data_IF_966454200110
#
_entry.id   IF_966454200110
#
_cell.length_a   1.000
_cell.length_b   1.000
_cell.length_c   1.000
_cell.angle_alpha   90.00
_cell.angle_beta   90.00
_cell.angle_gamma   90.00
#
_symmetry.space_group_name_H-M   'P 1'
#
loop_
_entity.id
_entity.type
_entity.pdbx_description
1 polymer ?
#
# COMPACT_ATOMS: atom_id res chain seq x y z
N UNK A 1 33.49 -22.04 -54.43
CA UNK A 1 32.71 -21.89 -53.12
C UNK A 1 32.13 -20.18 -53.37
N UNK A 2 31.01 -20.28 -53.71
CA UNK A 2 30.81 -18.70 -54.88
C UNK A 2 29.94 -18.15 -53.32
N UNK A 3 30.80 -16.88 -52.69
CA UNK A 3 30.11 -16.09 -51.73
C UNK A 3 29.64 -14.77 -52.33
N UNK A 4 28.18 -15.39 -52.47
CA UNK A 4 27.47 -13.90 -52.87
C UNK A 4 27.03 -12.67 -51.57
N UNK A 5 28.03 -12.54 -51.31
CA UNK A 5 27.80 -11.19 -50.22
C UNK A 5 26.51 -10.15 -51.20
N UNK A 6 25.41 -10.15 -50.29
CA UNK A 6 24.40 -9.23 -50.90
C UNK A 6 24.28 -7.92 -48.99
N UNK A 7 25.28 -6.86 -49.23
CA UNK A 7 24.64 -6.11 -48.15
C UNK A 7 24.22 -4.79 -48.87
N UNK A 8 22.95 -4.30 -47.96
CA UNK A 8 22.90 -3.03 -47.84
C UNK A 8 23.38 -1.80 -47.32
N UNK A 9 23.41 -0.79 -47.92
CA UNK A 9 24.02 0.26 -47.13
C UNK A 9 23.03 1.41 -46.61
N UNK A 10 22.74 1.96 -45.62
CA UNK A 10 21.44 2.35 -45.29
C UNK A 10 22.21 4.17 -44.60
N UNK A 11 22.16 5.12 -45.14
CA UNK A 11 22.93 6.33 -44.64
C UNK A 11 21.81 7.20 -44.18
N UNK A 12 22.13 7.71 -43.04
CA UNK A 12 20.84 8.68 -42.11
C UNK A 12 21.62 9.85 -41.22
N UNK A 13 20.90 10.69 -41.11
CA UNK A 13 21.22 11.36 -40.19
C UNK A 13 20.72 11.51 -38.67
N UNK A 14 21.35 10.89 -37.39
CA UNK A 14 20.63 11.23 -36.18
C UNK A 14 20.41 12.44 -35.55
N UNK A 15 19.59 13.30 -35.70
CA UNK A 15 19.48 14.45 -35.19
C UNK A 15 18.56 14.81 -34.23
N UNK A 16 18.53 15.26 -33.26
CA UNK A 16 17.77 15.20 -31.59
C UNK A 16 19.04 15.76 -30.71
N UNK A 17 18.34 15.72 -29.55
CA UNK A 17 19.25 16.36 -28.61
C UNK A 17 20.19 15.31 -28.09
N UNK A 18 21.10 15.95 -27.27
CA UNK A 18 22.32 15.10 -27.14
C UNK A 18 22.05 14.10 -26.36
N UNK A 19 22.82 12.72 -26.46
CA UNK A 19 22.54 11.67 -25.23
C UNK A 19 23.03 10.41 -26.18
N UNK A 20 22.24 9.09 -26.07
CA UNK A 20 22.69 8.27 -26.11
C UNK A 20 21.04 7.50 -26.61
N UNK A 21 21.34 6.47 -27.74
CA UNK A 21 20.21 6.17 -28.41
C UNK A 21 20.68 4.81 -28.53
N UNK A 22 19.82 4.36 -28.78
CA UNK A 22 18.68 2.88 -29.38
C UNK A 22 18.72 3.18 -30.68
N UNK A 23 19.16 2.44 -31.82
CA UNK A 23 19.33 2.66 -33.42
C UNK A 23 18.62 1.73 -33.39
N UNK A 24 17.62 0.89 -33.88
CA UNK A 24 16.67 -0.23 -34.51
C UNK A 24 16.30 0.33 -36.22
N UNK A 25 16.75 -1.15 -36.83
CA UNK A 25 16.53 -0.79 -38.36
C UNK A 25 15.15 -1.80 -38.57
N UNK A 26 14.06 -1.32 -39.17
CA UNK A 26 12.94 -2.90 -39.50
C UNK A 26 12.58 -2.29 -41.53
N UNK A 27 12.13 -2.98 -41.89
CA UNK A 27 11.69 -3.25 -43.44
C UNK A 27 10.12 -3.22 -43.78
N UNK A 28 9.46 -2.48 -44.39
CA UNK A 28 8.18 -2.78 -45.17
C UNK A 28 7.96 -3.27 -46.44
N UNK A 29 7.70 -4.02 -47.11
CA UNK A 29 7.15 -4.03 -48.55
C UNK A 29 6.47 -2.65 -48.72
N UNK A 30 6.48 -1.96 -49.63
CA UNK A 30 6.23 -0.56 -50.21
C UNK A 30 4.36 -1.14 -50.14
N UNK A 31 3.66 -2.04 -50.55
CA UNK A 31 2.17 -2.50 -50.71
C UNK A 31 1.72 -2.82 -49.29
N UNK A 32 2.27 -3.20 -47.81
CA UNK A 32 2.20 -3.07 -46.69
C UNK A 32 2.68 -2.15 -46.36
N UNK A 33 1.68 -1.96 -45.00
CA UNK A 33 1.10 -1.14 -43.88
C UNK A 33 2.30 -1.72 -42.91
N UNK A 34 2.43 -3.16 -42.46
CA UNK A 34 2.99 -3.93 -41.58
C UNK A 34 4.50 -3.42 -41.64
N UNK A 35 4.92 -3.08 -40.18
CA UNK A 35 6.63 -3.30 -40.53
C UNK A 35 6.65 -4.91 -39.87
N UNK A 36 8.06 -5.05 -40.60
CA UNK A 36 8.69 -6.15 -40.03
C UNK A 36 8.84 -6.22 -37.89
N UNK A 37 9.75 -7.26 -37.52
CA UNK A 37 10.60 -7.08 -36.19
C UNK A 37 11.63 -6.13 -36.71
N UNK A 38 12.20 -6.04 -35.77
CA UNK A 38 14.18 -5.64 -35.45
C UNK A 38 14.80 -6.45 -36.64
N UNK A 39 15.59 -5.92 -38.00
CA UNK A 39 16.34 -6.65 -38.26
C UNK A 39 17.53 -6.38 -37.53
N UNK A 40 17.78 -8.26 -37.85
CA UNK A 40 18.92 -9.09 -37.01
C UNK A 40 20.40 -8.72 -38.26
N UNK A 41 21.80 -8.98 -37.60
CA UNK A 41 22.65 -9.29 -38.91
C UNK A 41 22.78 -8.02 -39.10
N UNK A 42 22.90 -6.77 -38.74
CA UNK A 42 22.49 -5.32 -39.12
C UNK A 42 24.11 -4.79 -38.42
N UNK A 43 24.92 -3.88 -38.77
CA UNK A 43 26.37 -3.33 -38.35
C UNK A 43 26.37 -2.22 -38.53
N UNK A 44 27.54 -1.34 -38.40
CA UNK A 44 27.44 0.49 -38.14
C UNK A 44 26.91 0.50 -37.25
N UNK A 45 26.80 1.93 -37.60
CA UNK A 45 25.85 3.12 -36.93
C UNK A 45 24.26 2.46 -36.41
N UNK A 46 24.46 1.38 -35.33
CA UNK A 46 22.92 0.39 -35.19
C UNK A 46 23.35 -0.16 -33.81
N UNK A 47 21.99 0.12 -33.07
CA UNK A 47 21.91 -0.85 -31.50
C UNK A 47 22.22 0.53 -30.56
N UNK A 48 22.85 0.09 -29.49
CA UNK A 48 22.73 0.84 -28.28
C UNK A 48 24.20 1.71 -28.23
N UNK A 49 23.49 2.74 -27.33
CA UNK A 49 25.01 3.26 -27.39
C UNK A 49 25.28 4.66 -28.29
N UNK A 50 24.44 4.94 -29.39
CA UNK A 50 24.54 5.74 -30.44
C UNK A 50 24.37 7.30 -30.54
N UNK A 51 25.55 7.67 -30.65
CA UNK A 51 25.35 9.63 -30.32
C UNK A 51 25.05 9.45 -31.90
N UNK A 52 23.82 11.16 -31.27
CA UNK A 52 23.47 12.12 -32.58
C UNK A 52 24.99 12.41 -33.90
N UNK A 53 24.64 12.42 -34.97
CA UNK A 53 25.71 12.77 -35.83
C UNK A 53 24.66 12.91 -37.50
N UNK A 54 25.73 13.49 -37.88
CA UNK A 54 25.73 13.10 -39.42
C UNK A 54 26.22 12.19 -40.32
N UNK A 55 25.77 11.64 -41.36
CA UNK A 55 26.68 10.36 -42.23
C UNK A 55 26.83 9.15 -41.44
N UNK A 56 26.01 9.17 -40.65
CA UNK A 56 25.61 7.78 -39.95
C UNK A 56 25.57 6.59 -41.82
N UNK A 57 25.87 5.39 -40.93
CA UNK A 57 25.79 4.42 -41.77
C UNK A 57 25.36 3.06 -41.20
N UNK A 58 24.45 2.11 -41.66
CA UNK A 58 23.75 0.49 -41.74
C UNK A 58 24.15 0.37 -42.53
N UNK A 59 25.20 -1.24 -41.95
CA UNK A 59 25.46 -2.22 -42.88
C UNK A 59 24.77 -3.19 -42.69
N UNK A 60 23.25 -3.54 -43.77
CA UNK A 60 22.73 -4.68 -43.18
C UNK A 60 22.98 -5.96 -44.24
N UNK A 61 23.20 -7.20 -43.85
CA UNK A 61 23.56 -8.57 -44.22
C UNK A 61 22.62 -9.23 -44.80
N UNK A 62 21.75 -8.98 -45.48
CA UNK A 62 20.21 -9.53 -46.15
C UNK A 62 20.64 -10.91 -46.20
N UNK A 63 21.83 -11.77 -47.18
CA UNK A 63 21.41 -13.21 -46.96
C UNK A 63 21.28 -13.87 -46.07
N UNK A 64 21.48 -13.39 -44.64
CA UNK A 64 21.31 -14.06 -43.26
C UNK A 64 20.39 -13.53 -42.59
N UNK A 65 19.57 -13.07 -42.89
CA UNK A 65 18.01 -12.72 -41.94
C UNK A 65 17.03 -13.15 -43.59
N UNK A 66 17.20 -13.32 -44.86
CA UNK A 66 16.48 -13.44 -45.96
C UNK A 66 16.88 -14.85 -46.93
N UNK A 67 16.20 -15.23 -47.39
CA UNK A 67 16.74 -16.44 -48.53
C UNK A 67 16.82 -15.56 -49.86
N UNK A 68 15.90 -14.53 -50.22
CA UNK A 68 15.66 -13.39 -51.37
C UNK A 68 14.99 -12.09 -50.79
N UNK A 69 15.75 -11.13 -51.33
CA UNK A 69 15.17 -10.19 -51.17
C UNK A 69 14.53 -9.18 -52.23
N UNK A 70 13.73 -9.11 -52.85
CA UNK A 70 12.68 -9.33 -54.40
C UNK A 70 11.39 -7.94 -53.98
N UNK A 71 11.81 -6.91 -55.00
CA UNK A 71 10.59 -6.10 -54.78
C UNK A 71 11.11 -5.00 -54.21
N UNK A 72 10.06 -3.85 -54.21
CA UNK A 72 10.22 -2.59 -53.13
C UNK A 72 9.90 -2.62 -52.06
N UNK A 73 10.91 -2.13 -51.07
CA UNK A 73 10.86 -1.78 -49.53
C UNK A 73 11.21 -0.65 -49.30
N UNK A 74 10.48 -0.10 -48.28
CA UNK A 74 10.64 1.00 -47.56
C UNK A 74 11.47 0.58 -46.19
N UNK A 75 12.25 1.62 -45.41
CA UNK A 75 13.87 0.99 -44.99
C UNK A 75 12.78 2.55 -43.52
N UNK A 76 12.81 1.83 -42.27
CA UNK A 76 11.98 2.36 -41.18
C UNK A 76 13.27 2.40 -39.92
N UNK A 77 14.38 3.85 -39.39
CA UNK A 77 14.89 3.72 -38.64
C UNK A 77 14.29 4.66 -37.64
N UNK A 78 14.44 3.30 -36.45
CA UNK A 78 13.97 4.18 -35.36
C UNK A 78 15.29 4.40 -34.42
N UNK A 79 14.72 5.74 -33.04
CA UNK A 79 15.86 6.14 -32.53
C UNK A 79 15.40 6.15 -31.12
N UNK A 80 15.56 5.28 -29.90
CA UNK A 80 15.15 5.53 -28.93
C UNK A 80 16.02 6.23 -27.89
N UNK A 81 15.80 7.32 -27.28
CA UNK A 81 16.80 7.75 -26.29
C UNK A 81 16.34 7.16 -24.68
N UNK A 82 18.09 6.90 -24.86
CA UNK A 82 18.53 5.82 -24.06
C UNK A 82 18.09 6.60 -22.09
N UNK A 83 18.15 7.89 -22.02
CA UNK A 83 18.00 9.17 -21.24
C UNK A 83 16.84 9.08 -20.78
N UNK A 84 15.37 9.14 -21.60
CA UNK A 84 14.46 9.09 -21.72
C UNK A 84 14.02 8.11 -21.07
N UNK A 85 14.07 6.88 -21.41
CA UNK A 85 14.08 5.27 -20.87
C UNK A 85 14.07 4.88 -19.59
N UNK A 86 15.82 5.71 -18.85
CA UNK A 86 16.01 5.46 -17.77
C UNK A 86 15.44 6.68 -16.61
N UNK A 87 14.82 7.69 -17.51
CA UNK A 87 14.12 8.74 -16.56
C UNK A 87 12.45 8.30 -16.42
N UNK A 88 11.87 7.75 -17.48
CA UNK A 88 10.57 6.75 -17.26
C UNK A 88 10.13 5.39 -16.46
N UNK A 89 11.66 4.95 -16.50
CA UNK A 89 11.59 3.75 -15.60
C UNK A 89 11.71 4.25 -14.40
N UNK A 90 12.62 5.30 -13.68
CA UNK A 90 12.75 5.95 -12.74
C UNK A 90 11.57 6.30 -12.11
N UNK A 91 10.60 7.71 -13.11
CA UNK A 91 9.69 7.79 -12.12
C UNK A 91 8.27 6.84 -12.08
N UNK A 92 8.59 5.88 -12.97
CA UNK A 92 7.44 4.49 -12.51
C UNK A 92 7.53 4.02 -11.03
N UNK A 93 8.81 4.00 -11.10
CA UNK A 93 9.10 2.71 -9.84
C UNK A 93 8.97 4.43 -8.30
N UNK A 94 9.06 5.80 -8.94
CA UNK A 94 8.88 7.04 -7.40
C UNK A 94 7.43 6.39 -7.24
N UNK A 95 6.77 6.26 -8.81
CA UNK A 95 5.53 6.52 -8.20
C UNK A 95 4.53 5.22 -7.45
N UNK A 96 5.13 4.05 -7.73
CA UNK A 96 4.87 3.04 -6.55
C UNK A 96 5.56 2.75 -5.70
N UNK A 97 6.63 3.40 -5.15
CA UNK A 97 7.16 3.31 -4.06
C UNK A 97 5.92 4.59 -2.94
N UNK A 98 5.76 5.73 -3.74
CA UNK A 98 4.78 6.41 -3.07
C UNK A 98 3.33 5.86 -2.62
N UNK A 99 2.88 5.46 -4.07
CA UNK A 99 1.47 4.72 -3.57
C UNK A 99 1.84 3.74 -2.66
N UNK A 100 2.70 2.86 -2.40
CA UNK A 100 2.79 2.11 -1.03
C UNK A 100 2.77 3.03 0.34
N UNK A 101 4.09 3.48 0.30
CA UNK A 101 4.21 4.87 1.59
C UNK A 101 2.63 5.30 2.03
N UNK A 102 1.68 5.73 0.83
CA UNK A 102 0.19 6.30 1.46
C UNK A 102 -0.99 5.20 1.97
N UNK A 103 -0.26 4.10 1.22
CA UNK A 103 -1.34 2.76 2.05
C UNK A 103 -0.73 2.87 3.13
N UNK A 104 0.10 2.55 3.55
CA UNK A 104 1.20 2.42 4.91
C UNK A 104 0.42 2.83 5.98
N UNK A 105 0.50 4.08 5.49
CA UNK A 105 0.37 6.19 5.99
C UNK A 105 -0.98 5.75 6.09
N UNK A 106 -2.20 5.04 5.55
CA UNK A 106 -3.85 5.22 5.59
C UNK A 106 -4.00 3.84 6.86
N UNK A 107 -3.16 3.17 6.39
CA UNK A 107 -3.74 1.88 7.22
C UNK A 107 -3.31 2.00 8.72
N UNK A 108 -1.94 2.93 9.10
CA UNK A 108 -1.01 3.30 10.65
C UNK A 108 -2.39 4.20 11.08
N UNK A 109 -3.26 5.25 10.63
CA UNK A 109 -3.87 6.27 10.01
C UNK A 109 -5.27 5.44 10.73
N UNK A 110 -5.76 4.39 10.03
CA UNK A 110 -6.59 3.49 10.81
C UNK A 110 -6.97 2.96 12.07
N UNK A 111 -5.33 2.29 12.15
CA UNK A 111 -4.92 1.49 13.53
C UNK A 111 -4.90 2.42 14.83
N UNK A 112 -4.02 3.99 15.11
CA UNK A 112 -4.47 4.53 15.48
C UNK A 112 -5.87 5.11 16.05
N UNK A 113 -6.67 5.35 14.80
CA UNK A 113 -8.21 5.69 15.20
C UNK A 113 -9.11 4.69 16.11
N UNK A 114 -8.64 3.12 15.80
CA UNK A 114 -9.06 2.04 16.10
C UNK A 114 -8.43 1.97 17.70
N UNK A 115 -7.51 2.55 18.19
CA UNK A 115 -6.61 1.92 19.36
C UNK A 115 -6.98 3.47 20.10
N UNK A 116 -7.42 4.77 19.86
CA UNK A 116 -8.06 5.65 20.32
C UNK A 116 -9.44 5.41 20.99
N UNK A 117 -10.55 4.41 20.44
CA UNK A 117 -11.56 4.28 20.38
C UNK A 117 -11.25 3.55 21.36
N UNK A 118 -10.69 2.29 21.68
CA UNK A 118 -10.43 1.29 22.39
C UNK A 118 -10.18 1.56 23.69
N UNK A 119 -9.40 2.75 23.85
CA UNK A 119 -9.06 3.84 24.87
C UNK A 119 -9.97 4.33 25.28
N UNK A 120 -10.81 5.32 24.27
CA UNK A 120 -12.18 5.74 25.38
C UNK A 120 -13.53 4.90 25.75
N UNK A 121 -13.35 3.70 25.62
CA UNK A 121 -14.11 2.74 25.76
C UNK A 121 -13.71 2.10 26.92
N UNK A 122 -12.61 1.54 27.32
CA UNK A 122 -11.81 1.33 28.54
C UNK A 122 -12.06 2.03 29.22
N UNK A 123 -11.86 3.51 28.99
CA UNK A 123 -12.08 4.57 30.17
C UNK A 123 -13.71 4.96 30.66
N UNK A 124 -14.53 4.56 29.91
CA UNK A 124 -15.97 4.62 30.11
C UNK A 124 -16.01 3.70 31.01
N UNK A 125 -15.97 2.35 30.37
CA UNK A 125 -16.22 0.91 31.11
C UNK A 125 -15.56 1.53 32.88
N UNK A 126 -14.73 1.70 32.93
CA UNK A 126 -13.56 1.57 34.20
C UNK A 126 -14.47 2.78 34.99
N UNK A 127 -15.60 4.06 34.71
CA UNK A 127 -16.07 5.19 35.14
C UNK A 127 -17.29 4.50 35.54
N UNK A 128 -17.97 3.48 34.72
CA UNK A 128 -19.50 2.71 35.27
C UNK A 128 -19.13 1.60 36.28
N UNK A 129 -17.81 1.00 36.30
CA UNK A 129 -17.31 -0.15 37.46
C UNK A 129 -17.25 1.01 38.71
N UNK A 130 -16.39 2.27 38.93
CA UNK A 130 -16.42 2.78 40.09
C UNK A 130 -17.65 3.50 40.59
N UNK A 131 -18.50 3.82 39.76
CA UNK A 131 -20.07 4.35 39.97
C UNK A 131 -20.87 3.06 40.57
N UNK A 132 -20.23 1.80 39.88
CA UNK A 132 -21.15 0.45 40.53
C UNK A 132 -20.65 0.03 42.18
N UNK A 133 -19.38 0.24 41.61
CA UNK A 133 -19.09 0.07 43.21
C UNK A 133 -19.40 0.76 44.26
N UNK A 134 -19.70 1.97 44.16
CA UNK A 134 -19.94 3.17 45.16
C UNK A 134 -21.09 3.09 45.60
N UNK A 135 -22.57 2.14 44.12
CA UNK A 135 -23.72 2.03 44.62
C UNK A 135 -23.58 0.79 45.49
N UNK A 136 -23.14 -0.24 44.87
CA UNK A 136 -22.96 -1.75 46.07
C UNK A 136 -22.77 -0.99 47.55
N UNK A 137 -21.22 -0.04 47.94
CA UNK A 137 -21.02 0.37 48.51
C UNK A 137 -22.23 0.79 49.42
N UNK A 138 -23.34 1.60 49.30
CA UNK A 138 -23.90 2.44 49.44
C UNK A 138 -24.97 1.77 49.85
N UNK A 139 -25.86 0.57 49.76
CA UNK A 139 -26.97 -0.36 49.99
C UNK A 139 -25.97 -1.19 50.65
N UNK A 140 -24.62 -1.55 50.64
CA UNK A 140 -23.86 -2.17 51.84
C UNK A 140 -24.15 -1.67 53.56
N UNK A 141 -24.06 -0.40 53.31
CA UNK A 141 -24.02 0.32 54.02
C UNK A 141 -25.38 0.99 54.73
N UNK A 142 -26.42 0.87 53.59
CA UNK A 142 -27.97 0.93 54.26
C UNK A 142 -28.53 -0.21 54.94
N UNK A 143 -28.12 -1.67 54.07
CA UNK A 143 -28.54 -2.93 54.94
C UNK A 143 -28.19 -2.80 56.45
N UNK A 144 -26.98 -2.32 56.62
CA UNK A 144 -26.11 -2.54 58.21
C UNK A 144 -26.71 -1.86 59.04
N UNK A 145 -27.01 -0.46 58.89
CA UNK A 145 -27.80 0.41 59.33
C UNK A 145 -29.53 -0.23 59.63
N UNK A 146 -30.10 -0.47 58.73
CA UNK A 146 -31.27 -1.31 59.02
C UNK A 146 -31.48 -2.38 59.62
N UNK A 147 -30.67 -3.19 60.11
CA UNK A 147 -30.47 -4.52 60.05
C UNK A 147 -30.13 -4.04 62.02
N UNK A 148 -29.59 -2.99 62.02
CA UNK A 148 -28.86 -2.87 63.41
C UNK A 148 -30.13 -2.21 64.10
N UNK A 149 -31.16 -1.19 63.30
CA UNK A 149 -32.23 -0.39 63.89
C UNK A 149 -33.49 -1.54 64.19
N UNK A 150 -33.54 -2.44 63.15
CA UNK A 150 -34.66 -3.65 63.99
C UNK A 150 -34.02 -4.36 64.95
N UNK A 151 -32.56 -4.65 65.15
CA UNK A 151 -32.08 -5.26 66.63
C UNK A 151 -32.69 -4.40 67.90
N UNK A 152 -32.09 -3.08 67.51
CA UNK A 152 -32.65 -2.21 69.16
C UNK A 152 -34.21 -2.28 68.98
N UNK A 153 -35.32 -2.20 67.81
CA UNK A 153 -35.80 -2.32 68.29
C UNK A 153 -36.72 -3.48 68.89
N UNK A 154 -36.53 -4.72 68.16
CA UNK A 154 -36.49 -6.00 69.20
C UNK A 154 -36.47 -5.79 70.49
N UNK A 155 -34.71 -5.36 70.69
CA UNK A 155 -34.72 -5.22 72.57
C UNK A 155 -35.70 -4.40 73.57
N UNK A 156 -36.21 -3.37 72.56
CA UNK A 156 -36.98 -2.19 73.42
C UNK A 156 -38.22 -2.36 73.33
N UNK A 157 -38.78 -3.75 72.86
CA UNK A 157 -39.95 -4.20 72.84
C UNK A 157 -39.93 -5.58 74.28
N UNK A 158 -38.83 -5.91 74.24
CA UNK A 158 -38.64 -7.20 75.03
C UNK A 158 -38.81 -6.78 76.92
N UNK A 159 -38.63 -5.76 77.43
CA UNK A 159 -38.44 -5.17 78.23
C UNK A 159 -39.41 -4.19 79.15
N UNK A 160 -40.85 -4.11 79.42
CA UNK A 160 -40.82 -3.69 80.25
C UNK A 160 -42.19 -4.98 81.57
N UNK A 161 -41.49 -5.65 82.18
CA UNK A 161 -42.52 -5.98 83.46
C UNK A 161 -41.38 -5.84 84.68
N UNK A 162 -42.78 -5.20 84.93
CA UNK A 162 -41.82 -4.65 86.49
C UNK A 162 -42.98 -5.72 87.55
N UNK A 163 -42.52 -6.60 87.68
CA UNK A 163 -43.66 -7.57 89.01
C UNK A 163 -43.07 -6.63 89.85
N UNK A 164 -43.89 -6.14 90.88
CA UNK A 164 -44.23 -5.67 92.06
C UNK A 164 -43.96 -7.09 92.93
N UNK A 165 -43.04 -7.75 93.41
CA UNK A 165 -43.70 -8.54 94.89
C UNK A 165 -43.67 -7.77 95.69
N UNK A 166 -44.60 -7.55 96.43
CA UNK A 166 -44.74 -7.06 97.81
C UNK A 166 -45.57 -8.78 98.99
N UNK A 167 -45.15 -9.88 99.03
CA UNK A 167 -45.13 -10.59 100.16
C UNK A 167 -46.08 -9.92 100.95
N UNK A 168 -47.68 -10.24 101.73
CA UNK A 168 -48.18 -10.38 102.21
C UNK A 168 -48.28 -10.18 104.02
N UNK A 169 -49.19 -9.94 104.65
CA UNK A 169 -49.66 -10.07 105.77
C UNK A 169 -49.46 -9.58 107.10
N UNK A 170 -50.38 -8.70 107.63
CA UNK A 170 -51.64 -9.11 108.56
C UNK A 170 -52.33 -8.02 108.91
N UNK A 171 -53.42 -8.01 109.30
CA UNK A 171 -55.06 -7.73 110.50
C UNK A 171 -55.24 -6.05 110.33
N UNK A 172 -56.30 -5.41 110.69
CA UNK A 172 -57.56 -6.15 110.92
C UNK A 172 -58.90 -5.81 110.46
#
# INVERSE_FOLDING_TARGET
MNQIEKKIYINYDNVGDSGKYDIKLYIKPTNSLKWSNELTNVTGDVGYNQKVGKNKQIVWDVIKNRDKLIGEFIFGIEAINLRKIEEEESELYLESVTAEIERELSRSKKYRAEAAAIRQAVNQNRKEEIELEQKIKKRKDYTKIKERNEKIFKVSVGIVTILFLSSDLWLW
#
